data_IF_959702784314
#
_entry.id   IF_959702784314
#
_cell.length_a   1.000
_cell.length_b   1.000
_cell.length_c   1.000
_cell.angle_alpha   90.00
_cell.angle_beta   90.00
_cell.angle_gamma   90.00
#
_symmetry.space_group_name_H-M   'P 1'
#
loop_
_entity.id
_entity.type
_entity.pdbx_description
1 polymer ?
#
# COMPACT_ATOMS: atom_id res chain seq x y z
N UNK A 1 -16.28 -1.69 -3.26
CA UNK A 1 -15.12 -1.28 -1.99
C UNK A 1 -14.69 -2.17 -1.19
N UNK A 2 -14.95 -3.04 -0.50
CA UNK A 2 -14.27 -3.76 0.08
C UNK A 2 -13.67 -4.82 -0.26
N UNK A 3 -13.61 -5.41 -1.46
CA UNK A 3 -12.56 -6.06 -2.04
C UNK A 3 -11.60 -5.42 -2.59
N UNK A 4 -11.47 -4.40 -2.77
CA UNK A 4 -10.24 -3.42 -3.00
C UNK A 4 -9.82 -3.23 -2.25
N UNK A 5 -10.02 -2.95 -0.94
CA UNK A 5 -9.48 -3.08 0.34
C UNK A 5 -9.00 -4.06 0.96
N UNK A 6 -9.05 -4.84 0.72
CA UNK A 6 -8.90 -6.34 1.15
C UNK A 6 -7.55 -6.74 -0.45
N UNK A 7 -7.83 -6.12 -0.78
CA UNK A 7 -7.06 -6.92 -2.23
C UNK A 7 -5.75 -5.78 -2.00
N UNK A 8 -5.48 -4.23 -1.90
CA UNK A 8 -4.99 -3.64 -1.55
C UNK A 8 -4.04 -4.18 -0.31
N UNK A 9 -4.40 -4.26 1.00
CA UNK A 9 -4.25 -4.37 2.01
C UNK A 9 -3.34 -6.27 1.68
N UNK A 10 -3.98 -6.85 1.44
CA UNK A 10 -3.13 -7.93 1.15
C UNK A 10 -1.74 -8.09 -0.05
N UNK A 11 -1.79 -6.84 -0.81
CA UNK A 11 -0.72 -6.55 -1.52
C UNK A 11 0.49 -6.05 -0.76
N UNK A 12 0.09 -4.80 -0.52
CA UNK A 12 0.64 -4.05 0.81
C UNK A 12 2.02 -5.15 2.04
N UNK A 13 1.35 -5.90 2.10
CA UNK A 13 1.68 -7.09 3.19
C UNK A 13 2.46 -7.62 2.81
N UNK A 14 2.39 -8.65 1.82
CA UNK A 14 3.17 -9.39 1.18
C UNK A 14 4.18 -8.84 0.16
N UNK A 15 3.99 -7.06 -0.29
CA UNK A 15 5.45 -6.63 -0.41
C UNK A 15 6.39 -6.46 0.70
N UNK A 16 5.90 -5.71 1.95
CA UNK A 16 6.97 -5.39 2.98
C UNK A 16 7.46 -6.53 3.72
N UNK A 17 6.71 -7.82 3.53
CA UNK A 17 6.70 -9.02 4.22
C UNK A 17 8.58 -9.41 3.83
N UNK A 18 8.81 -9.29 2.35
CA UNK A 18 9.76 -9.45 2.03
C UNK A 18 11.13 -8.69 2.00
N UNK A 19 10.77 -7.72 2.81
CA UNK A 19 11.77 -6.52 2.82
C UNK A 19 12.57 -6.91 4.25
N UNK A 20 13.87 -7.45 3.75
CA UNK A 20 15.07 -7.72 4.89
C UNK A 20 16.51 -6.76 4.94
N UNK A 21 16.17 -6.23 5.71
CA UNK A 21 17.88 -5.31 5.64
C UNK A 21 18.41 -6.53 6.59
N UNK A 22 20.29 -6.36 6.05
CA UNK A 22 21.10 -6.57 6.76
C UNK A 22 22.29 -6.26 6.72
N UNK A 23 23.30 -6.12 7.50
CA UNK A 23 25.26 -5.55 6.86
C UNK A 23 25.20 -4.63 8.26
N UNK A 24 24.11 -3.93 8.97
CA UNK A 24 24.87 -2.73 9.59
C UNK A 24 24.43 -2.97 11.22
N UNK A 25 23.92 -4.18 11.62
CA UNK A 25 24.27 -4.94 13.04
C UNK A 25 22.54 -5.22 13.44
N UNK A 26 22.48 -6.29 14.48
CA UNK A 26 20.93 -6.15 14.85
C UNK A 26 20.18 -5.19 15.07
N UNK A 27 20.13 -3.94 15.52
CA UNK A 27 19.63 -2.93 16.18
C UNK A 27 19.86 -2.03 15.16
N UNK A 28 20.75 -1.96 14.45
CA UNK A 28 20.84 -0.81 13.16
C UNK A 28 19.42 -1.17 12.42
N UNK A 29 19.70 -2.84 11.69
CA UNK A 29 19.39 -3.26 10.91
C UNK A 29 17.31 -3.30 11.12
N UNK A 30 17.06 -4.02 12.32
CA UNK A 30 15.89 -3.37 12.77
C UNK A 30 15.53 -1.93 12.34
N UNK A 31 16.08 -1.07 13.59
CA UNK A 31 15.47 0.53 12.86
C UNK A 31 15.48 0.99 11.43
N UNK A 32 16.36 0.51 10.76
CA UNK A 32 16.04 0.94 9.31
C UNK A 32 15.28 0.26 8.38
N UNK A 33 14.97 -1.18 8.68
CA UNK A 33 14.16 -2.26 8.20
C UNK A 33 12.58 -1.38 8.34
N UNK A 34 12.33 -1.36 9.59
CA UNK A 34 10.77 -0.51 10.02
C UNK A 34 10.56 0.87 9.63
N UNK A 35 11.79 1.47 9.67
CA UNK A 35 11.35 3.05 8.76
C UNK A 35 11.20 2.57 7.19
N UNK A 36 11.79 2.06 6.32
CA UNK A 36 11.62 2.01 5.12
C UNK A 36 10.38 0.87 4.82
N UNK A 37 10.13 0.15 5.84
CA UNK A 37 8.50 -0.27 5.42
C UNK A 37 7.49 0.62 6.05
N UNK A 38 7.88 1.49 6.62
CA UNK A 38 6.89 2.23 7.67
C UNK A 38 6.59 3.52 6.33
N UNK A 39 7.49 4.38 5.50
CA UNK A 39 7.76 4.45 4.16
C UNK A 39 6.90 4.17 3.13
N UNK A 40 7.54 2.76 2.64
CA UNK A 40 6.46 2.29 1.63
C UNK A 40 4.95 2.22 1.89
N UNK A 41 4.86 2.07 3.28
CA UNK A 41 3.91 1.81 3.52
C UNK A 41 2.67 2.82 3.15
N UNK A 42 3.25 4.28 3.70
CA UNK A 42 2.53 5.32 3.62
C UNK A 42 1.89 5.84 2.29
N UNK A 43 3.58 5.60 1.61
CA UNK A 43 3.26 5.77 -0.26
C UNK A 43 2.31 4.68 -0.36
N UNK A 44 1.97 3.53 -0.48
CA UNK A 44 1.71 2.60 -1.15
C UNK A 44 -0.32 3.54 -0.39
N UNK A 45 -0.54 3.59 0.67
CA UNK A 45 -1.67 4.11 0.72
C UNK A 45 -2.23 5.20 0.60
N UNK A 46 -1.02 6.50 0.45
CA UNK A 46 -1.37 7.36 -0.44
C UNK A 46 -2.12 7.40 -2.48
N UNK A 47 -1.44 6.08 -2.48
CA UNK A 47 -1.49 6.48 -4.03
C UNK A 47 -2.77 4.95 -3.85
N UNK A 48 -3.28 4.13 -3.51
CA UNK A 48 -4.17 3.33 -2.78
C UNK A 48 -5.72 4.08 -3.02
N UNK A 49 -5.68 4.98 -2.22
CA UNK A 49 -6.66 6.13 -1.73
C UNK A 49 -6.90 6.62 -3.20
N UNK A 50 -6.05 7.69 -3.79
CA UNK A 50 -6.42 8.09 -5.27
C UNK A 50 -6.98 6.94 -6.40
N UNK A 51 -6.14 5.52 -6.37
CA UNK A 51 -7.12 4.58 -7.24
C UNK A 51 -8.14 4.40 -6.64
N UNK A 52 -8.57 4.25 -5.46
CA UNK A 52 -10.02 4.03 -5.48
C UNK A 52 -11.10 5.25 -5.44
N UNK A 53 -10.01 6.02 -5.13
CA UNK A 53 -10.83 7.57 -5.66
C UNK A 53 -11.50 7.49 -7.10
N UNK A 54 -10.37 7.44 -7.82
CA UNK A 54 -10.71 7.19 -9.28
C UNK A 54 -11.36 6.31 -9.88
N UNK A 55 -11.66 4.95 -9.51
CA UNK A 55 -12.41 3.82 -9.91
C UNK A 55 -13.84 4.16 -9.54
N UNK A 56 -14.22 4.40 -8.08
CA UNK A 56 -15.12 5.30 -7.28
C UNK A 56 -16.02 6.16 -8.51
N UNK A 57 -15.08 7.02 -9.13
CA UNK A 57 -15.95 8.63 -10.00
C UNK A 57 -15.57 7.40 -11.36
N UNK A 58 -15.34 6.94 -12.01
CA UNK A 58 -15.65 5.76 -13.32
C UNK A 58 -16.93 5.33 -13.45
N UNK A 59 -17.08 3.90 -12.12
CA UNK A 59 -18.42 3.66 -11.74
C UNK A 59 -19.72 4.19 -11.72
N UNK A 60 -19.47 5.98 -10.88
CA UNK A 60 -20.84 6.53 -10.92
C UNK A 60 -20.93 7.52 -12.17
N UNK A 61 -19.80 7.58 -12.65
CA UNK A 61 -19.95 8.53 -14.50
C UNK A 61 -20.66 7.34 -15.35
N UNK A 62 -20.22 5.82 -15.15
CA UNK A 62 -20.79 5.23 -16.06
C UNK A 62 -22.77 4.81 -15.83
N UNK A 63 -22.55 5.22 -14.35
CA UNK A 63 -24.26 5.34 -14.35
C UNK A 63 -25.17 6.04 -14.43
N UNK A 64 -24.46 7.52 -15.30
CA UNK A 64 -25.10 8.40 -15.08
C UNK A 64 -25.48 8.16 -16.95
N UNK A 65 -24.76 7.46 -17.58
CA UNK A 65 -24.28 7.43 -18.99
C UNK A 65 -25.43 6.41 -19.69
N UNK A 66 -25.86 5.76 -18.81
CA UNK A 66 -27.30 4.65 -19.29
C UNK A 66 -28.34 5.07 -18.95
#
# INVERSE_FOLDING_TARGET
>A
MWLLILAGGGILVTAVSKISVSGYGDEIDFLIASIIKAVIAILFVTAWVVVLSKLKNRIFQKQIES
#
